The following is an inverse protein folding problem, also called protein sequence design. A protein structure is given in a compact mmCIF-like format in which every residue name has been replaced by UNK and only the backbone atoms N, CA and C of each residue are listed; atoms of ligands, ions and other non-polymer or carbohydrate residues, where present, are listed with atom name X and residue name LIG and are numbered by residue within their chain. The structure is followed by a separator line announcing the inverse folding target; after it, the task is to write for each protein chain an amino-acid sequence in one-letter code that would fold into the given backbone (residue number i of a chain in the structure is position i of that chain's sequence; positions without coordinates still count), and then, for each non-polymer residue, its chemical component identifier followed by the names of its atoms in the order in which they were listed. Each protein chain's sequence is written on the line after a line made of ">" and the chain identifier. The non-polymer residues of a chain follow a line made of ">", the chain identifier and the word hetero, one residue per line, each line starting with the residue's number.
data_IF_123102544787
#
_entry.id   IF_123102544787
#
_cell.length_a   1.000
_cell.length_b   1.000
_cell.length_c   1.000
_cell.angle_alpha   90.00
_cell.angle_beta   90.00
_cell.angle_gamma   90.00
#
_symmetry.space_group_name_H-M   'P 1'
#
loop_
_entity.id
_entity.type
_entity.pdbx_description
1 polymer ?
#
# COMPACT_ATOMS: atom_id res chain seq x y z
N UNK A 1 -4.61 -14.12 -22.73
CA UNK A 1 -4.00 -13.33 -21.22
C UNK A 1 -3.50 -14.50 -20.49
N UNK A 2 -2.24 -14.84 -19.95
CA UNK A 2 -2.05 -15.90 -19.08
C UNK A 2 -2.46 -15.28 -17.54
N UNK A 3 -3.12 -16.62 -17.11
CA UNK A 3 -3.58 -16.07 -15.74
C UNK A 3 -2.52 -15.70 -14.65
N UNK A 4 -2.54 -14.55 -13.65
CA UNK A 4 -1.21 -14.13 -13.08
C UNK A 4 -1.91 -13.37 -11.46
N UNK A 5 -1.28 -13.20 -10.67
CA UNK A 5 -1.04 -12.59 -9.67
C UNK A 5 -0.18 -11.33 -9.67
N UNK A 6 -1.01 -10.02 -9.25
CA UNK A 6 -0.23 -8.49 -9.50
C UNK A 6 0.15 -8.25 -8.42
N UNK A 7 0.98 -7.53 -7.80
CA UNK A 7 1.09 -6.80 -6.83
C UNK A 7 1.35 -5.72 -6.53
N UNK A 8 1.29 -4.87 -5.75
CA UNK A 8 1.88 -3.30 -5.50
C UNK A 8 1.46 -2.72 -4.43
N UNK A 9 2.02 -1.82 -3.85
CA UNK A 9 1.75 -0.93 -2.58
C UNK A 9 1.13 0.52 -3.05
N UNK A 10 0.63 1.62 -1.36
CA UNK A 10 -0.09 2.29 -1.47
C UNK A 10 0.57 2.81 -0.18
N UNK A 11 0.46 4.38 -0.03
CA UNK A 11 1.16 5.29 1.43
C UNK A 11 2.81 4.55 1.41
N UNK A 12 3.17 4.18 0.52
CA UNK A 12 4.96 4.54 1.16
C UNK A 12 5.72 5.51 0.61
N UNK A 13 4.98 6.68 0.10
CA UNK A 13 5.10 8.25 -0.03
C UNK A 13 4.11 9.38 0.85
N UNK A 14 3.50 8.63 1.67
CA UNK A 14 2.79 9.48 2.40
C UNK A 14 3.14 9.14 3.81
N UNK A 15 3.40 10.78 4.72
CA UNK A 15 3.80 10.59 6.21
C UNK A 15 2.64 10.17 7.29
N UNK A 16 1.26 10.51 6.71
CA UNK A 16 0.35 10.31 7.49
C UNK A 16 -0.62 8.57 6.51
N UNK A 17 -1.20 8.08 7.78
CA UNK A 17 -1.85 6.42 7.40
C UNK A 17 -0.88 5.90 6.65
N UNK A 18 -1.45 4.50 6.72
CA UNK A 18 -0.76 3.22 6.55
C UNK A 18 -0.19 2.83 5.59
N UNK A 19 0.82 1.94 5.70
CA UNK A 19 1.32 1.34 4.46
C UNK A 19 0.24 0.47 3.88
N UNK A 20 0.13 0.30 2.85
CA UNK A 20 -1.10 -0.94 2.64
C UNK A 20 -0.14 -1.43 0.92
N UNK A 21 -0.85 -3.03 1.02
CA UNK A 21 -0.06 -3.78 -0.30
C UNK A 21 -0.93 -4.74 -0.39
N UNK A 22 -1.12 -4.79 -1.68
CA UNK A 22 -2.07 -5.47 -2.43
C UNK A 22 -1.96 -6.37 -3.16
N UNK A 23 -2.92 -7.86 -3.43
CA UNK A 23 -2.05 -9.01 -4.44
C UNK A 23 -3.59 -8.90 -5.27
N UNK A 24 -3.92 -8.99 -6.22
CA UNK A 24 -4.95 -9.38 -6.78
C UNK A 24 -4.84 -10.30 -8.16
N UNK A 25 -5.12 -11.68 -8.30
CA UNK A 25 -5.60 -12.58 -9.00
C UNK A 25 -6.31 -12.19 -10.21
N UNK A 26 -6.01 -12.42 -11.65
CA UNK A 26 -6.60 -11.90 -12.13
C UNK A 26 -6.57 -12.63 -13.85
N UNK A 27 -7.21 -13.86 -14.23
CA UNK A 27 -7.66 -14.52 -15.37
C UNK A 27 -8.64 -14.06 -16.47
N UNK A 28 -8.27 -14.86 -17.41
CA UNK A 28 -9.28 -13.95 -18.92
C UNK A 28 -11.14 -14.18 -18.41
N UNK A 29 -11.31 -15.21 -17.48
CA UNK A 29 -12.97 -14.92 -16.70
C UNK A 29 -13.30 -13.68 -16.36
N UNK A 30 -11.90 -12.71 -15.62
CA UNK A 30 -12.02 -11.32 -15.20
C UNK A 30 -12.30 -10.33 -16.13
N UNK A 31 -12.12 -10.12 -17.09
CA UNK A 31 -11.43 -9.54 -17.94
C UNK A 31 -12.71 -8.39 -18.18
N UNK A 32 -13.80 -9.18 -18.66
CA UNK A 32 -15.05 -8.66 -18.83
C UNK A 32 -15.49 -7.43 -17.21
N UNK A 33 -15.46 -7.79 -16.53
CA UNK A 33 -15.79 -7.03 -15.21
C UNK A 33 -14.38 -6.20 -14.41
N UNK A 34 -13.53 -5.84 -15.34
CA UNK A 34 -12.33 -5.18 -15.51
C UNK A 34 -12.23 -4.05 -16.14
N UNK A 35 -13.25 -3.48 -17.17
CA UNK A 35 -13.85 -2.17 -17.61
C UNK A 35 -13.30 -1.23 -16.59
N UNK A 36 -12.37 -0.20 -17.21
CA UNK A 36 -11.25 0.99 -16.75
C UNK A 36 -10.46 0.92 -15.73
N UNK A 37 -10.02 -0.71 -15.71
CA UNK A 37 -8.65 -0.59 -14.55
C UNK A 37 -7.94 -0.27 -15.14
N UNK A 38 -6.79 0.32 -14.85
CA UNK A 38 -5.91 0.74 -15.31
C UNK A 38 -4.94 1.88 -14.50
N UNK A 39 -3.98 1.97 -14.48
CA UNK A 39 -2.70 2.55 -13.49
C UNK A 39 -3.54 3.71 -12.67
N UNK A 40 -3.65 3.33 -11.44
CA UNK A 40 -4.53 4.18 -10.21
C UNK A 40 -3.87 5.27 -10.28
N UNK A 41 -2.66 5.66 -10.72
CA UNK A 41 -2.19 7.16 -10.61
C UNK A 41 -2.89 8.55 -11.51
N UNK A 42 -3.96 7.45 -12.29
CA UNK A 42 -4.48 8.22 -13.88
C UNK A 42 -5.77 8.09 -13.21
N UNK A 43 -6.44 7.84 -12.16
CA UNK A 43 -7.96 7.80 -11.55
C UNK A 43 -7.73 8.49 -10.53
N UNK A 44 -8.92 9.15 -10.50
CA UNK A 44 -9.22 10.18 -9.10
C UNK A 44 -9.69 8.87 -8.11
N UNK A 45 -9.72 9.95 -6.97
CA UNK A 45 -10.05 8.58 -5.87
C UNK A 45 -11.43 8.35 -5.53
N UNK A 46 -12.35 9.23 -6.23
CA UNK A 46 -13.49 8.09 -6.09
C UNK A 46 -13.48 7.14 -7.55
N UNK A 47 -13.10 6.97 -8.78
CA UNK A 47 -13.42 6.13 -9.59
C UNK A 47 -12.25 5.21 -9.21
N UNK A 48 -11.21 5.35 -7.82
CA UNK A 48 -10.05 4.14 -7.59
C UNK A 48 -11.27 3.31 -6.42
N UNK A 49 -11.77 4.31 -5.74
CA UNK A 49 -13.11 4.16 -5.24
C UNK A 49 -13.84 2.96 -5.23
N UNK A 50 -14.63 3.17 -6.50
CA UNK A 50 -15.51 2.42 -6.99
C UNK A 50 -15.04 1.25 -7.55
N UNK A 51 -14.16 1.18 -8.17
CA UNK A 51 -13.18 -0.04 -8.72
C UNK A 51 -12.75 -0.82 -7.96
N UNK A 52 -11.76 -0.48 -7.02
CA UNK A 52 -11.83 -1.32 -5.78
C UNK A 52 -12.95 -2.00 -5.56
N UNK A 53 -13.93 -1.88 -5.28
CA UNK A 53 -15.36 -2.19 -5.11
C UNK A 53 -15.67 -3.52 -5.92
N UNK A 54 -15.18 -3.22 -7.24
CA UNK A 54 -15.81 -4.27 -8.00
C UNK A 54 -14.60 -5.05 -8.58
N UNK A 55 -13.36 -4.64 -8.21
CA UNK A 55 -12.36 -5.53 -8.38
C UNK A 55 -12.83 -7.07 -7.14
N UNK A 56 -12.75 -6.12 -5.80
CA UNK A 56 -12.93 -7.24 -4.36
C UNK A 56 -14.15 -8.45 -4.78
N UNK A 57 -15.35 -7.73 -5.65
CA UNK A 57 -15.78 -8.80 -5.87
C UNK A 57 -15.80 -9.88 -6.81
N UNK A 58 -14.93 -9.95 -7.88
CA UNK A 58 -14.69 -10.18 -9.14
C UNK A 58 -13.88 -10.97 -8.72
N UNK A 59 -12.31 -10.64 -8.42
CA UNK A 59 -11.05 -11.33 -8.18
C UNK A 59 -11.12 -11.87 -7.02
N UNK A 60 -10.56 -13.11 -6.55
CA UNK A 60 -9.27 -13.54 -5.80
C UNK A 60 -8.35 -12.15 -5.54
N UNK A 61 -8.55 -11.89 -4.37
CA UNK A 61 -6.79 -10.86 -3.47
C UNK A 61 -7.43 -11.06 -2.29
N UNK A 62 -5.86 -10.28 -1.70
CA UNK A 62 -5.27 -10.18 -0.38
C UNK A 62 -4.89 -8.27 -0.56
N UNK A 63 -5.43 -8.05 0.71
CA UNK A 63 -5.19 -6.35 1.24
C UNK A 63 -4.27 -6.84 2.63
N UNK A 64 -3.21 -5.86 2.40
CA UNK A 64 -2.32 -6.06 4.06
C UNK A 64 -1.98 -4.85 4.14
N UNK A 65 -2.86 -3.99 5.44
CA UNK A 65 -2.82 -2.86 5.59
C UNK A 65 -2.04 -3.08 7.10
N UNK A 66 -1.18 -1.89 7.28
CA UNK A 66 -0.01 -1.91 8.34
C UNK A 66 -0.42 -0.03 8.36
N UNK A 67 -1.13 -0.10 9.78
CA UNK A 67 -1.29 1.51 10.21
C UNK A 67 0.11 1.97 10.55
N UNK A 68 0.06 3.09 11.03
CA UNK A 68 1.05 3.66 11.39
C UNK A 68 1.78 3.31 12.52
N UNK A 69 0.87 3.22 13.90
CA UNK A 69 1.76 2.50 15.05
C UNK A 69 2.49 1.34 14.31
N UNK A 70 1.86 0.57 13.75
CA UNK A 70 2.37 -0.67 13.98
C UNK A 70 3.65 -0.81 12.61
N UNK A 71 3.07 0.25 11.50
CA UNK A 71 4.47 0.39 10.75
C UNK A 71 5.62 0.80 11.61
N UNK A 72 5.36 2.03 12.70
CA UNK A 72 6.91 2.71 13.37
C UNK A 72 7.22 1.41 13.99
N UNK A 73 6.45 0.26 14.63
CA UNK A 73 6.92 -1.07 15.25
C UNK A 73 7.99 -1.76 14.27
N UNK A 74 7.41 -2.00 13.44
CA UNK A 74 7.94 -2.43 12.14
C UNK A 74 9.44 -2.09 11.75
N UNK A 75 9.27 -1.03 11.38
CA UNK A 75 10.38 -0.01 10.67
C UNK A 75 11.41 0.00 11.57
N UNK A 76 11.55 -0.08 12.70
CA UNK A 76 12.48 -0.14 13.93
C UNK A 76 12.85 -1.39 14.04
N UNK A 77 12.08 -2.79 13.88
CA UNK A 77 12.50 -3.99 13.71
C UNK A 77 13.45 -4.26 12.48
N UNK A 78 12.91 -3.83 11.20
CA UNK A 78 13.65 -4.02 9.71
C UNK A 78 14.52 -3.26 9.32
N UNK A 79 14.23 -1.59 10.20
CA UNK A 79 15.16 -0.68 10.09
C UNK A 79 15.54 -0.60 8.11
N UNK A 80 14.52 -0.78 7.52
CA UNK A 80 14.85 -0.60 6.07
C UNK A 80 13.60 -0.79 5.46
N UNK A 81 12.79 0.44 4.64
CA UNK A 81 11.30 0.28 4.32
C UNK A 81 11.53 -0.79 3.21
N UNK A 82 12.65 -0.93 2.41
CA UNK A 82 12.46 -2.27 1.06
C UNK A 82 12.09 -3.26 2.04
N UNK A 83 12.45 -3.79 2.95
CA UNK A 83 12.74 -5.32 3.83
C UNK A 83 11.27 -5.15 4.26
N UNK A 84 10.79 -4.23 4.92
CA UNK A 84 9.38 -4.25 5.09
C UNK A 84 8.55 -4.41 4.04
N UNK A 85 8.32 -3.67 3.15
CA UNK A 85 7.54 -3.80 1.38
C UNK A 85 7.43 -4.99 1.14
N UNK A 86 8.86 -5.71 1.19
CA UNK A 86 9.19 -7.22 0.16
C UNK A 86 8.09 -8.59 1.64
N UNK A 87 8.68 -8.17 2.69
CA UNK A 87 7.57 -8.73 3.65
C UNK A 87 6.39 -8.60 3.40
N UNK A 88 5.62 -7.76 3.44
CA UNK A 88 4.15 -7.38 2.95
C UNK A 88 3.71 -7.56 1.39
N UNK A 89 4.70 -7.81 0.56
CA UNK A 89 4.58 -8.08 -0.53
C UNK A 89 4.25 -10.03 -0.43
N UNK A 90 5.30 -10.27 0.23
CA UNK A 90 5.24 -12.32 0.20
C UNK A 90 3.94 -12.38 1.21
N UNK A 91 3.69 -11.53 1.96
CA UNK A 91 2.47 -12.05 2.86
C UNK A 91 1.10 -12.06 1.69
N UNK A 92 0.73 -10.62 1.13
CA UNK A 92 -0.16 -10.59 0.45
C UNK A 92 -0.02 -11.82 -1.03
N UNK A 93 1.25 -12.19 -1.40
CA UNK A 93 1.09 -12.86 -2.28
C UNK A 93 0.70 -14.28 -1.80
N UNK A 94 1.12 -14.70 -0.67
CA UNK A 94 0.97 -15.44 -0.22
C UNK A 94 -0.33 -15.96 0.04
N UNK A 95 -0.88 -14.86 0.79
CA UNK A 95 -2.66 -15.03 0.77
C UNK A 95 -3.43 -14.89 0.00
N UNK A 96 -2.85 -14.53 -1.76
CA UNK A 96 -4.10 -14.78 -3.08
C UNK A 96 -3.97 -16.15 -3.45
N UNK A 97 -2.31 -17.03 -3.11
CA UNK A 97 -2.55 -18.57 -3.46
C UNK A 97 -3.13 -19.37 -2.68
N UNK A 98 -3.38 -18.65 -1.40
CA UNK A 98 -3.94 -19.53 -0.69
C UNK A 98 -5.63 -19.92 -1.09
N UNK A 99 -6.01 -18.61 -1.89
CA UNK A 99 -7.29 -18.90 -2.16
C UNK A 99 -7.40 -19.24 -3.79
N UNK A 100 -6.38 -19.03 -5.09
CA UNK A 100 -6.20 -19.32 -6.25
C UNK A 100 -4.88 -19.95 -6.30
N UNK A 101 -4.72 -20.51 -6.96
CA UNK A 101 -3.40 -20.96 -7.73
C UNK A 101 -2.73 -20.02 -8.80
N UNK A 102 -1.57 -19.60 -9.03
CA UNK A 102 -1.04 -19.65 -9.98
C UNK A 102 0.28 -19.86 -10.15
N UNK A 103 0.65 -19.81 -11.65
CA UNK A 103 2.25 -20.00 -11.59
C UNK A 103 3.40 -19.08 -12.04
N UNK A 104 2.50 -17.79 -11.55
CA UNK A 104 3.05 -16.18 -12.11
C UNK A 104 2.35 -15.51 -11.58
N UNK A 105 3.64 -14.20 -10.86
CA UNK A 105 3.33 -12.80 -9.98
C UNK A 105 4.10 -12.19 -10.74
N UNK A 106 3.61 -11.12 -10.62
CA UNK A 106 3.94 -9.54 -11.53
C UNK A 106 4.05 -8.81 -10.04
N UNK A 107 5.38 -8.18 -9.65
CA UNK A 107 5.36 -7.27 -8.92
C UNK A 107 5.80 -5.62 -9.72
N UNK A 108 5.15 -5.15 -9.35
CA UNK A 108 5.95 -4.09 -9.33
C UNK A 108 7.28 -3.38 -9.02
N UNK A 109 8.65 -2.82 -9.68
CA UNK A 109 9.92 -3.10 -8.78
C UNK A 109 10.14 -2.03 -7.75
N UNK A 110 9.48 -2.23 -6.34
CA UNK A 110 10.31 -1.11 -5.59
C UNK A 110 11.65 -1.44 -4.90
N UNK A 111 12.33 -2.47 -4.99
CA UNK A 111 13.65 -2.65 -4.82
C UNK A 111 14.59 -3.68 -5.43
N UNK A 112 15.49 -4.10 -5.13
CA UNK A 112 16.33 -5.15 -5.92
C UNK A 112 15.41 -6.64 -5.58
N UNK A 113 15.19 -6.97 -6.60
CA UNK A 113 14.13 -8.92 -6.98
C UNK A 113 14.35 -9.37 -5.98
N UNK A 114 15.78 -9.59 -5.80
CA UNK A 114 16.15 -10.61 -4.37
C UNK A 114 15.89 -10.35 -2.88
N UNK A 115 15.00 -9.10 -2.79
CA UNK A 115 14.89 -9.21 -1.32
C UNK A 115 13.38 -9.99 -0.97
N UNK A 116 12.53 -9.13 -2.51
CA UNK A 116 11.10 -9.87 -2.63
C UNK A 116 11.00 -11.84 -2.31
N UNK A 117 11.95 -12.19 -3.62
CA UNK A 117 12.05 -13.24 -3.90
C UNK A 117 12.63 -13.99 -2.21
N UNK A 118 13.83 -13.85 -1.27
CA UNK A 118 14.18 -14.13 -0.30
C UNK A 118 13.42 -14.13 1.14
N UNK A 119 12.01 -13.45 0.79
CA UNK A 119 10.92 -13.41 1.66
C UNK A 119 9.76 -14.02 1.49
N UNK A 120 9.51 -14.69 0.32
CA UNK A 120 8.42 -15.55 -0.42
C UNK A 120 8.50 -16.68 0.83
N UNK A 121 7.55 -17.20 1.28
CA UNK A 121 6.74 -17.70 1.93
C UNK A 121 6.29 -19.59 1.10
N UNK A 122 6.07 -20.36 1.41
CA UNK A 122 6.11 -21.58 0.76
C UNK A 122 5.33 -21.63 -0.44
N UNK A 123 4.39 -21.15 -0.53
CA UNK A 123 3.54 -21.30 -2.13
C UNK A 123 4.15 -20.05 -2.99
N UNK A 124 4.49 -18.55 -2.55
CA UNK A 124 4.99 -18.32 -3.01
C UNK A 124 6.53 -18.61 -3.43
N UNK A 125 6.96 -19.62 -2.70
CA UNK A 125 8.42 -19.84 -3.27
C UNK A 125 8.62 -21.35 -4.98
N UNK A 126 7.38 -21.18 -4.93
CA UNK A 126 6.52 -22.47 -6.38
C UNK A 126 6.84 -21.46 -7.21
N UNK A 127 5.92 -20.31 -7.20
CA UNK A 127 5.41 -19.48 -8.45
C UNK A 127 6.95 -18.87 -8.99
N UNK A 128 6.93 -18.53 -10.55
CA UNK A 128 7.55 -17.53 -11.34
C UNK A 128 7.19 -16.11 -10.76
N UNK A 129 8.46 -15.58 -9.96
CA UNK A 129 8.39 -13.91 -9.74
C UNK A 129 8.96 -13.16 -10.94
N UNK A 130 8.16 -12.55 -11.57
CA UNK A 130 8.42 -11.18 -12.59
C UNK A 130 8.69 -9.93 -11.82
N UNK A 131 9.83 -9.05 -11.79
CA UNK A 131 9.55 -7.75 -11.17
C UNK A 131 9.61 -6.74 -12.30
N UNK A 132 8.98 -5.65 -12.93
CA UNK A 132 9.11 -4.88 -13.70
C UNK A 132 8.93 -3.59 -13.61
N UNK A 133 9.62 -2.52 -13.81
CA UNK A 133 9.14 -1.14 -14.00
C UNK A 133 8.31 -0.63 -15.10
N UNK A 134 7.81 -0.18 -14.06
CA UNK A 134 6.32 0.48 -14.68
C UNK A 134 5.32 -0.63 -14.61
N UNK A 135 5.08 -1.56 -14.05
CA UNK A 135 4.10 -2.63 -13.85
C UNK A 135 2.58 -2.23 -13.77
N UNK A 136 2.44 -1.22 -13.80
CA UNK A 136 1.18 -0.88 -13.38
C UNK A 136 0.30 -0.81 -14.90
N UNK A 137 0.96 -1.53 -16.21
CA UNK A 137 0.71 -1.46 -17.44
C UNK A 137 0.08 -2.98 -17.30
N UNK A 138 0.20 -3.63 -16.65
CA UNK A 138 -0.09 -4.90 -15.99
C UNK A 138 -1.73 -4.78 -15.85
N UNK A 139 -2.67 -5.49 -16.26
CA UNK A 139 -4.16 -5.31 -15.54
C UNK A 139 -4.41 -5.94 -14.09
N UNK A 140 -3.83 -7.11 -13.75
CA UNK A 140 -3.51 -7.77 -12.44
C UNK A 140 -2.55 -6.48 -11.22
N UNK A 141 -1.63 -6.51 -11.70
CA UNK A 141 -0.73 -5.19 -10.96
C UNK A 141 -1.48 -3.99 -10.74
N UNK A 142 -2.38 -3.33 -11.89
CA UNK A 142 -3.73 -2.16 -12.20
C UNK A 142 -4.76 -2.60 -10.71
N UNK A 143 -5.30 -3.73 -11.25
CA UNK A 143 -6.23 -4.07 -9.89
C UNK A 143 -5.58 -3.92 -8.61
N UNK A 144 -4.15 -4.48 -8.04
CA UNK A 144 -3.55 -4.33 -6.91
C UNK A 144 -3.41 -2.77 -6.75
N UNK A 145 -2.82 -2.41 -7.10
CA UNK A 145 -2.94 -0.50 -7.17
C UNK A 145 -4.02 -0.01 -6.68
N UNK A 146 -5.18 -0.03 -7.53
CA UNK A 146 -6.00 0.18 -7.16
C UNK A 146 -6.77 -0.53 -5.82
N UNK A 147 -6.77 -1.55 -5.62
CA UNK A 147 -6.97 -2.10 -3.98
C UNK A 147 -6.32 -1.35 -2.98
N UNK A 148 -4.91 -1.16 -3.45
CA UNK A 148 -4.02 -0.71 -2.30
C UNK A 148 -4.20 0.51 -2.11
N UNK A 149 -4.59 1.45 -2.46
CA UNK A 149 -4.91 2.81 -3.02
C UNK A 149 -6.24 3.01 -2.45
N UNK A 150 -7.36 2.20 -2.50
CA UNK A 150 -8.49 2.41 -2.14
C UNK A 150 -8.42 2.24 -0.63
N UNK A 151 -8.22 1.12 -0.60
CA UNK A 151 -7.83 1.10 1.81
C UNK A 151 -6.68 1.35 2.13
N UNK A 152 -5.92 2.50 1.49
CA UNK A 152 -5.23 3.29 2.03
C UNK A 152 -5.78 5.05 2.27
N UNK A 153 -6.49 5.06 1.01
CA UNK A 153 -8.17 6.07 1.53
C UNK A 153 -8.97 6.43 2.42
N UNK A 154 -9.27 5.25 1.99
CA UNK A 154 -10.38 4.88 3.12
C UNK A 154 -9.83 4.91 4.94
N UNK A 155 -8.27 4.00 4.97
CA UNK A 155 -7.89 4.06 6.04
C UNK A 155 -7.46 5.67 7.10
N UNK A 156 -6.80 6.17 5.73
CA UNK A 156 -6.28 7.82 5.95
C UNK A 156 -7.76 8.43 6.38
N UNK A 157 -8.77 8.27 5.90
CA UNK A 157 -9.82 9.19 6.05
C UNK A 157 -10.46 8.71 7.42
N UNK A 158 -10.13 7.54 8.05
CA UNK A 158 -10.68 7.29 9.52
C UNK A 158 -9.88 7.77 10.34
N UNK A 159 -8.93 7.72 10.36
CA UNK A 159 -7.42 8.22 11.14
C UNK A 159 -8.30 9.79 10.91
N UNK A 160 -8.51 10.34 9.94
CA UNK A 160 -8.53 11.70 10.09
C UNK A 160 -9.91 11.78 11.12
N UNK A 161 -11.15 11.14 11.21
CA UNK A 161 -12.56 11.43 11.53
C UNK A 161 -12.17 11.01 13.18
N UNK A 162 -11.30 9.57 13.52
CA UNK A 162 -11.16 9.13 14.73
C UNK A 162 -10.31 10.50 15.64
N UNK A 163 -9.04 11.78 15.12
CA UNK A 163 -9.06 12.21 15.77
C UNK A 163 -9.29 13.96 14.98
N UNK A 164 -10.46 13.43 14.80
CA UNK A 164 -11.35 15.10 14.64
C UNK A 164 -10.32 16.32 14.15
N UNK A 165 -9.67 15.81 12.41
CA UNK A 165 -8.60 16.48 11.60
C UNK A 165 -8.66 15.72 10.15
N UNK A 166 -8.06 16.85 9.41
CA UNK A 166 -7.83 15.97 7.98
C UNK A 166 -6.38 15.74 7.84
N UNK A 167 -6.21 14.43 7.77
CA UNK A 167 -4.52 14.33 7.00
C UNK A 167 -4.52 14.44 5.98
N UNK A 168 -3.62 15.17 4.92
CA UNK A 168 -3.45 14.92 3.92
C UNK A 168 -2.22 14.25 3.32
N UNK A 169 -1.94 13.80 2.06
CA UNK A 169 -2.04 12.66 1.46
C UNK A 169 -0.27 13.00 0.90
N UNK A 170 0.80 12.90 1.38
CA UNK A 170 2.13 13.25 0.92
C UNK A 170 3.03 13.68 1.97
N UNK A 171 3.80 14.15 1.70
CA UNK A 171 4.98 14.82 3.01
C UNK A 171 5.38 16.22 2.24
N UNK A 172 4.87 17.01 1.70
CA UNK A 172 4.68 18.65 1.26
C UNK A 172 4.30 19.54 2.58
N UNK A 173 4.71 20.69 2.32
CA UNK A 173 4.36 21.95 3.37
C UNK A 173 2.63 21.31 3.97
N UNK A 174 1.87 21.24 3.10
CA UNK A 174 0.63 21.02 3.50
C UNK A 174 0.76 20.03 4.50
N UNK A 175 1.32 18.94 4.11
CA UNK A 175 0.99 18.02 5.30
C UNK A 175 2.20 18.42 6.62
N UNK A 176 3.22 19.00 6.70
CA UNK A 176 3.68 19.83 7.96
C UNK A 176 3.14 20.26 8.38
N UNK A 177 2.50 21.25 8.13
CA UNK A 177 1.27 22.25 8.41
C UNK A 177 0.31 21.31 9.53
N UNK A 178 -0.13 20.24 8.57
CA UNK A 178 -1.43 19.13 9.63
C UNK A 178 -0.50 18.36 10.56
N UNK A 179 0.68 17.99 10.67
CA UNK A 179 1.14 17.48 11.62
C UNK A 179 1.58 18.50 13.03
N UNK A 180 1.82 19.61 12.38
CA UNK A 180 2.37 20.79 13.79
C UNK A 180 0.98 20.76 14.19
N UNK A 181 -0.24 21.09 13.29
CA UNK A 181 -1.68 21.08 14.06
C UNK A 181 -1.79 19.94 15.06
N UNK A 182 -1.69 18.65 14.61
CA UNK A 182 -2.46 17.84 15.55
C UNK A 182 -1.19 18.15 16.75
N UNK A 183 0.39 17.82 16.83
CA UNK A 183 0.73 17.87 17.54
C UNK A 183 0.48 18.55 19.05
N UNK A 184 -0.25 19.99 18.35
CA UNK A 184 -0.12 21.03 18.88
C UNK A 184 -1.75 20.77 19.90
N UNK A 185 -2.81 19.91 19.22
CA UNK A 185 -4.12 19.64 19.47
C UNK A 185 -3.71 18.29 20.47
N UNK A 186 -3.22 17.75 19.87
CA UNK A 186 -3.38 15.46 20.58
C UNK A 186 -2.19 15.52 21.31
N UNK A 187 -1.30 16.55 21.36
CA UNK A 187 0.45 15.77 21.86
C UNK A 187 1.42 15.16 20.98
N UNK A 188 2.38 15.20 21.46
CA UNK A 188 3.52 15.00 20.22
C UNK A 188 3.51 12.87 20.07
N UNK A 189 3.29 12.62 21.40
CA UNK A 189 3.51 11.25 21.48
C UNK A 189 1.93 10.09 20.68
N UNK A 190 0.89 11.25 20.61
CA UNK A 190 -0.09 10.99 20.00
C UNK A 190 0.11 10.35 18.28
N UNK A 191 1.30 11.37 17.84
CA UNK A 191 1.93 11.32 16.35
C UNK A 191 1.91 10.31 16.01
N UNK A 192 2.91 9.10 16.55
CA UNK A 192 2.88 7.74 15.71
C UNK A 192 1.63 7.14 16.02
N UNK A 193 0.69 7.19 16.50
CA UNK A 193 -0.34 7.15 15.69
C UNK A 193 -1.30 7.10 14.42
N UNK A 194 -0.74 8.33 13.73
CA UNK A 194 -1.35 8.72 12.43
C UNK A 194 -0.55 8.97 11.33
N UNK A 195 0.86 8.75 11.91
CA UNK A 195 2.37 8.92 11.36
C UNK A 195 3.21 8.14 11.03
N UNK A 196 4.02 7.80 10.19
CA UNK A 196 4.94 7.50 9.98
C UNK A 196 6.39 8.49 10.50
N UNK A 197 7.33 7.64 11.67
CA UNK A 197 7.96 8.49 12.00
C UNK A 197 9.28 8.33 11.55
N UNK A 198 10.01 7.54 10.77
CA UNK A 198 11.38 7.72 10.10
C UNK A 198 11.09 8.69 8.67
N UNK A 199 10.22 9.42 8.46
CA UNK A 199 10.24 10.47 7.50
C UNK A 199 10.87 11.67 8.13
N UNK A 200 11.49 12.31 6.54
CA UNK A 200 11.95 13.89 7.50
C UNK A 200 11.01 14.89 7.95
N UNK A 201 9.93 14.63 7.27
CA UNK A 201 8.77 15.28 7.55
C UNK A 201 8.33 15.37 9.34
N UNK A 202 8.77 14.33 10.03
CA UNK A 202 8.65 14.55 11.41
C UNK A 202 9.32 15.52 12.17
N UNK A 203 10.91 15.16 11.46
CA UNK A 203 11.57 16.41 12.17
C UNK A 203 11.09 18.08 12.16
N UNK A 204 10.74 18.16 10.83
CA UNK A 204 10.53 19.43 10.70
C UNK A 204 9.07 19.98 11.42
N UNK A 205 8.21 18.81 11.48
CA UNK A 205 7.23 18.75 12.33
C UNK A 205 7.06 19.32 13.86
N UNK A 206 8.41 18.62 14.13
CA UNK A 206 9.10 18.60 15.45
C UNK A 206 9.32 19.49 15.64
N UNK A 207 10.27 20.17 14.96
CA UNK A 207 10.73 21.70 15.20
C UNK A 207 9.36 22.84 15.17
N UNK A 208 9.04 22.84 14.37
CA UNK A 208 7.90 24.07 14.23
C UNK A 208 6.65 23.51 15.82
N UNK A 209 6.81 22.82 15.95
CA UNK A 209 5.66 22.37 16.68
C UNK A 209 5.82 23.17 18.37
N UNK A 210 7.49 23.54 18.52
CA UNK A 210 8.30 23.63 19.92
C UNK A 210 7.58 25.64 19.52
N UNK A 211 7.37 26.07 18.70
CA UNK A 211 6.93 27.70 18.62
C UNK A 211 5.46 28.08 18.26
#
# INVERSE_FOLDING_TARGET
>A
MHPHIGVDESGKGDFFGPLVVAACYVGPEHLAELEGVKDSKKLTDPIALKLATNIKRVCPHAVISIGPAKYNELYNSFRNLNKLLAWGHARAIENVLGQQPADLVISDQFANPAELKRRLFEKGKTVELQSMVRAEADIAVAAASILARAEFLTRLKRLGEEFGTTLPKGASDLVIKAGVAFVRKEGQEKLGQVAKLHFKTFLNVMELAKL
#
